data_IF_848261284306
#
_entry.id   IF_848261284306
#
_cell.length_a   1.000
_cell.length_b   1.000
_cell.length_c   1.000
_cell.angle_alpha   90.00
_cell.angle_beta   90.00
_cell.angle_gamma   90.00
#
_symmetry.space_group_name_H-M   'P 1'
#
loop_
_entity.id
_entity.type
_entity.pdbx_description
1 polymer ?
#
# COMPACT_ATOMS: atom_id res chain seq x y z
N UNK A 1 -38.14 -7.37 -0.01
CA UNK A 1 -37.18 -7.86 -0.77
C UNK A 1 -35.89 -8.00 -0.09
N UNK A 2 -35.32 -9.16 0.04
CA UNK A 2 -33.90 -9.47 0.48
C UNK A 2 -32.65 -9.62 -0.26
N UNK A 3 -32.03 -8.54 -0.48
CA UNK A 3 -31.05 -8.39 -1.23
C UNK A 3 -29.63 -8.40 -1.08
N UNK A 4 -29.47 -8.63 0.52
CA UNK A 4 -28.56 -7.96 0.72
C UNK A 4 -27.77 -8.80 1.67
N UNK A 5 -27.80 -10.18 2.22
CA UNK A 5 -27.49 -11.29 3.21
C UNK A 5 -26.67 -11.74 2.82
N UNK A 6 -26.40 -12.10 1.37
CA UNK A 6 -24.89 -13.19 0.77
C UNK A 6 -24.03 -12.74 0.22
N UNK A 7 -23.93 -11.13 -0.35
CA UNK A 7 -23.02 -10.98 -0.82
C UNK A 7 -21.53 -10.19 -0.26
N UNK A 8 -22.27 -9.74 0.99
CA UNK A 8 -21.35 -8.94 2.07
C UNK A 8 -20.42 -9.95 2.70
N UNK A 9 -20.91 -11.02 3.01
CA UNK A 9 -20.42 -12.51 3.60
C UNK A 9 -19.29 -13.21 2.63
N UNK A 10 -19.22 -12.77 0.86
CA UNK A 10 -18.35 -13.61 0.23
C UNK A 10 -17.28 -12.80 0.06
N UNK A 11 -17.78 -11.53 -0.30
CA UNK A 11 -16.64 -10.73 0.00
C UNK A 11 -15.84 -10.51 1.19
N UNK A 12 -16.47 -10.35 2.25
CA UNK A 12 -15.37 -10.60 3.62
C UNK A 12 -14.44 -11.68 4.09
N UNK A 13 -15.56 -12.82 3.30
CA UNK A 13 -14.45 -14.45 3.03
C UNK A 13 -13.25 -14.20 1.88
N UNK A 14 -13.63 -13.64 0.99
CA UNK A 14 -12.47 -13.78 -0.07
C UNK A 14 -11.24 -12.73 0.59
N UNK A 15 -11.81 -11.97 1.20
CA UNK A 15 -10.58 -10.59 1.55
C UNK A 15 -9.70 -11.25 2.93
N UNK A 16 -10.45 -12.07 3.67
CA UNK A 16 -9.70 -13.19 4.81
C UNK A 16 -8.80 -14.18 4.10
N UNK A 17 -9.28 -15.03 3.13
CA UNK A 17 -8.75 -15.70 2.63
C UNK A 17 -7.27 -15.13 1.77
N UNK A 18 -7.49 -14.11 1.14
CA UNK A 18 -6.08 -13.39 0.97
C UNK A 18 -5.09 -12.78 1.35
N UNK A 19 -6.07 -12.58 2.28
CA UNK A 19 -5.32 -11.80 3.72
C UNK A 19 -4.43 -12.84 4.42
N UNK A 20 -4.87 -14.42 4.08
CA UNK A 20 -4.66 -15.40 5.94
C UNK A 20 -3.57 -15.86 4.44
N UNK A 21 -3.55 -15.76 3.13
CA UNK A 21 -2.18 -16.33 1.89
C UNK A 21 -0.86 -15.65 1.94
N UNK A 22 -1.34 -14.55 1.43
CA UNK A 22 -0.05 -13.76 1.30
C UNK A 22 -0.06 -12.16 2.28
N UNK A 23 -0.86 -12.22 2.84
CA UNK A 23 -0.61 -10.86 4.09
C UNK A 23 -0.94 -9.38 3.76
N UNK A 24 -0.23 -8.54 4.67
CA UNK A 24 -0.87 -7.26 4.30
C UNK A 24 0.07 -6.44 4.34
N UNK A 25 0.14 -5.50 3.43
CA UNK A 25 1.37 -4.48 3.46
C UNK A 25 0.59 -3.37 3.84
N UNK A 26 0.88 -2.24 4.79
CA UNK A 26 0.02 -0.76 4.90
C UNK A 26 1.53 0.26 4.87
N UNK A 27 0.87 0.99 3.97
CA UNK A 27 2.07 2.03 3.88
C UNK A 27 1.11 3.37 3.94
N UNK A 28 2.24 4.04 4.62
CA UNK A 28 1.54 5.61 5.51
C UNK A 28 2.44 6.32 5.04
N UNK A 29 1.65 7.82 4.62
CA UNK A 29 1.82 9.07 4.37
C UNK A 29 1.61 9.82 4.82
N UNK A 30 2.27 10.64 5.23
CA UNK A 30 1.63 12.41 5.56
C UNK A 30 1.96 13.67 5.12
N UNK A 31 0.59 14.02 4.16
CA UNK A 31 0.79 15.38 3.61
C UNK A 31 0.78 16.84 4.10
N UNK A 32 1.08 17.91 3.33
CA UNK A 32 0.54 19.17 4.12
C UNK A 32 -0.72 19.29 3.30
N UNK A 33 -1.60 19.31 4.03
CA UNK A 33 -3.18 19.80 3.64
C UNK A 33 -2.63 20.97 2.23
N UNK A 34 -2.00 22.35 2.88
CA UNK A 34 -1.47 23.50 2.15
C UNK A 34 -0.91 23.64 0.58
N UNK A 35 0.22 22.85 0.67
CA UNK A 35 1.25 22.61 -0.22
C UNK A 35 0.97 21.55 -1.27
N UNK A 36 0.40 20.12 -0.54
CA UNK A 36 0.01 19.48 -1.48
C UNK A 36 1.29 18.16 -1.18
N UNK A 37 2.10 18.39 0.03
CA UNK A 37 3.34 17.68 -0.63
C UNK A 37 3.79 16.94 0.28
N UNK A 38 4.25 15.57 0.26
CA UNK A 38 5.09 15.02 1.38
C UNK A 38 5.76 15.47 2.79
N UNK A 39 4.92 15.67 3.46
CA UNK A 39 5.95 16.49 5.00
C UNK A 39 6.95 14.69 5.53
N UNK A 40 6.14 13.75 5.36
CA UNK A 40 6.82 12.75 6.43
C UNK A 40 6.51 11.26 5.65
N UNK A 41 6.91 10.30 5.88
CA UNK A 41 7.19 8.55 5.38
C UNK A 41 8.18 8.60 4.45
N UNK A 42 7.94 7.95 3.19
CA UNK A 42 6.49 6.26 3.33
C UNK A 42 7.27 5.70 5.03
N UNK A 43 6.10 5.28 5.69
CA UNK A 43 6.47 3.74 6.59
C UNK A 43 5.34 2.73 6.18
N UNK A 44 6.38 2.16 5.99
CA UNK A 44 5.93 0.52 5.57
C UNK A 44 5.54 -0.29 6.62
N UNK A 45 4.77 -0.81 7.19
CA UNK A 45 4.06 -2.04 8.15
C UNK A 45 3.60 -3.06 7.49
N UNK A 46 4.58 -4.68 8.12
CA UNK A 46 3.90 -5.59 6.99
C UNK A 46 3.14 -6.45 8.45
N UNK A 47 1.68 -7.30 8.18
CA UNK A 47 1.57 -8.59 9.04
C UNK A 47 0.77 -9.73 8.29
N UNK A 48 0.91 -10.58 8.46
CA UNK A 48 1.47 -12.17 8.16
C UNK A 48 1.95 -12.27 6.61
N UNK A 49 3.16 -11.17 6.55
CA UNK A 49 4.05 -10.85 5.35
C UNK A 49 5.34 -10.56 5.65
N UNK A 50 6.00 -11.55 5.25
CA UNK A 50 7.42 -11.86 5.78
C UNK A 50 7.96 -11.52 6.78
N UNK A 51 8.76 -13.18 6.94
CA UNK A 51 9.20 -13.45 8.85
C UNK A 51 10.73 -12.76 8.54
N UNK A 52 11.00 -12.26 9.62
CA UNK A 52 11.80 -10.69 10.28
C UNK A 52 13.22 -10.56 10.16
N UNK A 53 13.54 -11.61 9.64
CA UNK A 53 15.05 -11.75 9.11
C UNK A 53 15.31 -11.61 7.85
N UNK A 54 14.89 -11.65 6.81
CA UNK A 54 15.07 -11.56 5.80
C UNK A 54 14.70 -10.30 5.24
N UNK A 55 13.61 -9.75 5.77
CA UNK A 55 12.83 -8.86 5.50
C UNK A 55 12.80 -7.21 5.54
N UNK A 56 14.32 -6.82 6.11
CA UNK A 56 14.68 -5.67 6.39
C UNK A 56 15.14 -5.03 5.12
N UNK A 57 15.50 -5.69 4.40
CA UNK A 57 16.32 -5.24 3.37
C UNK A 57 15.32 -5.16 2.48
N UNK A 58 14.21 -5.83 2.41
CA UNK A 58 12.94 -6.08 1.39
C UNK A 58 12.25 -4.79 1.75
N UNK A 59 12.25 -4.61 3.18
CA UNK A 59 11.10 -3.91 3.20
C UNK A 59 11.60 -1.57 3.25
N UNK A 60 12.94 -2.00 3.27
CA UNK A 60 13.84 -0.52 3.04
C UNK A 60 14.06 -0.74 1.16
N UNK A 61 13.99 -1.66 0.67
CA UNK A 61 13.85 -1.40 -0.92
C UNK A 61 12.23 -1.23 -1.14
N UNK A 62 11.73 -1.50 -0.68
CA UNK A 62 9.96 -1.25 -0.40
C UNK A 62 9.35 0.80 -0.18
N UNK A 63 10.11 0.66 0.68
CA UNK A 63 10.30 2.57 1.21
C UNK A 63 10.99 3.20 0.17
N UNK A 64 12.28 2.47 -0.72
CA UNK A 64 12.48 3.21 -1.82
C UNK A 64 11.50 3.57 -3.08
N UNK A 65 11.43 2.56 -3.17
CA UNK A 65 9.87 2.25 -4.32
C UNK A 65 9.06 3.55 -4.43
N UNK A 66 8.02 3.52 -2.81
CA UNK A 66 6.96 4.17 -2.32
C UNK A 66 7.89 5.92 -2.44
N UNK A 67 9.74 6.10 -2.17
CA UNK A 67 9.69 7.20 -2.28
C UNK A 67 9.42 7.93 -3.57
N UNK A 68 10.02 6.90 -4.69
CA UNK A 68 10.68 7.18 -5.85
C UNK A 68 9.14 7.48 -6.87
N UNK A 69 7.98 6.88 -6.03
CA UNK A 69 6.70 6.93 -7.05
C UNK A 69 5.91 8.84 -6.28
N UNK A 70 6.11 8.68 -4.58
CA UNK A 70 5.93 10.07 -4.83
C UNK A 70 6.97 11.11 -5.17
N UNK A 71 8.27 11.24 -5.18
CA UNK A 71 8.88 12.28 -5.71
C UNK A 71 8.71 12.36 -7.43
N UNK A 72 8.09 11.38 -7.74
CA UNK A 72 7.65 11.02 -9.85
C UNK A 72 6.07 12.48 -9.37
N UNK A 73 5.58 11.82 -8.36
CA UNK A 73 3.92 12.27 -8.52
C UNK A 73 4.16 14.09 -8.26
N UNK A 74 4.93 13.97 -6.91
CA UNK A 74 5.76 16.10 -6.86
C UNK A 74 6.27 16.25 -8.08
N UNK A 75 7.17 15.97 -9.03
CA UNK A 75 7.49 16.56 -9.97
C UNK A 75 6.16 16.75 -11.29
N UNK A 76 5.38 15.86 -11.33
CA UNK A 76 4.19 16.00 -12.22
C UNK A 76 2.89 16.88 -11.39
N UNK A 77 3.73 17.67 -10.37
CA UNK A 77 1.90 18.13 -10.08
C UNK A 77 0.76 17.10 -9.54
N UNK A 78 1.43 16.05 -9.09
CA UNK A 78 0.20 14.95 -8.65
C UNK A 78 -0.41 14.78 -7.64
N UNK A 79 -1.73 15.49 -7.27
CA UNK A 79 -2.02 16.13 -5.28
C UNK A 79 -2.85 15.14 -5.21
N UNK A 80 -3.88 14.48 -5.88
CA UNK A 80 -5.10 14.15 -5.89
C UNK A 80 -4.70 12.38 -5.70
N UNK A 81 -5.47 12.28 -4.33
CA UNK A 81 -5.12 11.04 -3.59
C UNK A 81 -5.16 9.93 -4.33
N UNK A 82 -6.41 9.72 -4.96
CA UNK A 82 -6.87 8.41 -5.58
C UNK A 82 -5.99 8.07 -6.44
N UNK A 83 -5.02 8.65 -7.40
CA UNK A 83 -3.93 8.72 -8.28
C UNK A 83 -2.49 8.22 -7.25
N UNK A 84 -2.81 9.10 -5.97
CA UNK A 84 -1.30 8.88 -5.40
C UNK A 84 -1.43 7.41 -4.63
N UNK A 85 -2.28 7.07 -4.85
CA UNK A 85 -2.80 5.66 -3.67
C UNK A 85 -2.23 5.21 -4.53
N UNK A 86 -3.28 4.77 -5.93
CA UNK A 86 -3.11 3.54 -6.81
C UNK A 86 -1.61 3.63 -7.55
N UNK A 87 -0.85 4.59 -7.46
CA UNK A 87 0.65 4.52 -7.96
C UNK A 87 1.03 3.90 -7.25
N UNK A 88 1.19 3.90 -5.70
CA UNK A 88 2.16 3.51 -4.44
C UNK A 88 1.60 1.95 -4.72
N UNK A 89 0.00 1.58 -4.82
CA UNK A 89 0.00 0.65 -4.65
C UNK A 89 0.33 -0.43 -5.61
N UNK A 90 0.14 0.05 -6.92
CA UNK A 90 0.94 -1.03 -8.07
C UNK A 90 2.16 -0.67 -8.25
N UNK A 91 2.92 -0.23 -7.92
CA UNK A 91 4.43 -0.09 -7.82
C UNK A 91 5.18 -1.16 -6.87
N UNK A 92 4.26 -1.30 -5.94
CA UNK A 92 4.62 -1.77 -4.58
C UNK A 92 4.17 -3.32 -5.01
N UNK A 93 3.05 -3.48 -5.62
CA UNK A 93 2.57 -4.71 -5.64
C UNK A 93 3.52 -5.13 -6.83
N UNK A 94 4.28 -4.62 -8.04
CA UNK A 94 5.16 -4.90 -9.09
C UNK A 94 6.22 -5.28 -8.53
N UNK A 95 7.19 -4.40 -7.35
CA UNK A 95 8.43 -4.84 -6.99
C UNK A 95 7.93 -6.33 -5.89
N UNK A 96 7.10 -6.10 -5.08
CA UNK A 96 6.93 -7.17 -4.37
C UNK A 96 6.96 -8.83 -5.29
N UNK A 97 6.08 -8.62 -6.20
CA UNK A 97 5.62 -9.79 -7.34
C UNK A 97 6.98 -10.29 -7.80
N UNK A 98 7.82 -9.06 -8.29
CA UNK A 98 8.80 -9.11 -8.99
C UNK A 98 9.99 -9.79 -8.02
N UNK A 99 10.38 -9.44 -6.71
CA UNK A 99 11.20 -9.87 -5.34
C UNK A 99 10.71 -11.57 -4.89
N UNK A 100 9.51 -11.70 -4.82
CA UNK A 100 9.23 -12.70 -3.63
C UNK A 100 8.60 -13.27 -4.68
N UNK A 101 7.88 -13.46 -5.64
CA UNK A 101 6.24 -13.79 -6.04
C UNK A 101 4.89 -14.27 -4.85
N UNK A 102 4.95 -13.50 -4.54
CA UNK A 102 3.85 -13.00 -3.79
C UNK A 102 3.26 -11.71 -3.92
N UNK A 103 1.44 -11.88 -3.80
CA UNK A 103 0.89 -10.60 -3.60
C UNK A 103 -0.25 -10.29 -2.52
N UNK A 104 0.33 -9.50 -1.44
CA UNK A 104 -0.14 -9.40 -0.54
C UNK A 104 -1.12 -7.98 -0.70
N UNK A 105 -2.48 -8.22 0.07
CA UNK A 105 -3.04 -6.99 0.33
C UNK A 105 -1.85 -5.70 0.70
N UNK A 106 -2.13 -4.34 -0.19
CA UNK A 106 -1.34 -3.32 0.09
C UNK A 106 -2.67 -2.61 -0.42
N UNK A 107 -2.44 -1.49 1.26
CA UNK A 107 -3.38 -0.48 1.74
C UNK A 107 -2.43 0.61 1.96
N UNK A 108 -2.74 1.78 0.81
CA UNK A 108 -2.06 3.21 1.46
C UNK A 108 -3.20 3.68 2.21
N UNK A 109 -2.68 4.72 3.00
CA UNK A 109 -3.15 5.64 3.40
C UNK A 109 -2.54 7.23 3.68
N UNK A 110 -2.82 8.02 3.40
CA UNK A 110 -2.74 9.36 3.30
C UNK A 110 -3.26 9.98 4.54
N UNK A 111 -2.33 10.60 5.13
CA UNK A 111 -2.81 11.79 6.70
C UNK A 111 -2.46 13.08 6.20
N UNK A 112 -3.37 14.00 5.98
CA UNK A 112 -3.11 15.35 6.65
C UNK A 112 -2.80 15.78 7.72
N UNK A 113 -1.88 16.99 7.31
CA UNK A 113 -1.53 17.87 8.55
C UNK A 113 -1.79 19.32 7.89
#
# INVERSE_FOLDING_TARGET
>A
DGLGIGDVGNIVLRDRKHLSEDGLIIVVVTMSKQEGKVIAGPDIISRGFVYVRESEDLMEEARKVVKDVLDECEKKHITDWATLKSNIRDALRGFIYGKIKRNPMILPIIMEV
#
